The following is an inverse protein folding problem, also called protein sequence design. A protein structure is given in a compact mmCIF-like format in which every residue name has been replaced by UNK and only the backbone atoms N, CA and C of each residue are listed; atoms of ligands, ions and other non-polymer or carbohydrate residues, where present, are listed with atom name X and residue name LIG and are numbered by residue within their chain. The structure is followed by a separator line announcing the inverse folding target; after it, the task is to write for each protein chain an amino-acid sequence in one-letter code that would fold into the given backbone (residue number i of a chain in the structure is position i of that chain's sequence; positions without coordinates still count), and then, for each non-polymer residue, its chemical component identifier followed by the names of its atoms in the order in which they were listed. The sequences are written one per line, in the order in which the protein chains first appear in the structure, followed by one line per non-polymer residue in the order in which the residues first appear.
data_IF_804800073674
#
_entry.id   IF_804800073674
#
_cell.length_a   1.000
_cell.length_b   1.000
_cell.length_c   1.000
_cell.angle_alpha   90.00
_cell.angle_beta   90.00
_cell.angle_gamma   90.00
#
_symmetry.space_group_name_H-M   'P 1'
#
loop_
_entity.id
_entity.type
_entity.pdbx_description
1 polymer ?
#
# COMPACT_ATOMS: atom_id res chain seq x y z
N UNK A 1 50.61 9.09 -41.41
CA UNK A 1 50.04 9.04 -40.18
C UNK A 1 49.10 10.10 -39.92
N UNK A 2 47.52 10.02 -39.90
CA UNK A 2 46.90 11.16 -39.74
C UNK A 2 46.15 10.82 -38.36
N UNK A 3 46.14 11.69 -37.14
CA UNK A 3 45.88 11.66 -36.03
C UNK A 3 43.93 12.38 -35.94
N UNK A 4 43.46 11.22 -35.64
CA UNK A 4 42.01 11.45 -35.56
C UNK A 4 41.54 12.36 -34.35
N UNK A 5 41.69 13.26 -33.82
CA UNK A 5 41.16 14.01 -32.27
C UNK A 5 39.14 13.44 -32.49
N UNK A 6 39.13 12.98 -31.49
CA UNK A 6 37.71 12.52 -31.41
C UNK A 6 37.22 13.80 -30.83
N UNK A 7 36.14 14.46 -30.97
CA UNK A 7 35.56 15.56 -30.78
C UNK A 7 34.95 14.93 -28.92
N UNK A 8 35.01 15.87 -28.33
CA UNK A 8 34.81 16.06 -26.91
C UNK A 8 33.22 15.17 -26.82
N UNK A 9 32.45 14.49 -25.93
CA UNK A 9 31.33 14.03 -25.52
C UNK A 9 30.77 15.14 -24.87
N UNK A 10 30.04 15.95 -25.22
CA UNK A 10 29.30 16.69 -24.55
C UNK A 10 28.28 15.81 -22.85
N UNK A 11 28.55 16.27 -22.24
CA UNK A 11 27.54 15.49 -21.29
C UNK A 11 25.98 16.17 -21.21
N UNK A 12 24.88 15.11 -21.78
CA UNK A 12 24.01 15.35 -21.93
C UNK A 12 23.42 15.69 -20.42
N UNK A 13 22.85 17.05 -20.39
CA UNK A 13 22.41 17.73 -18.98
C UNK A 13 20.93 16.66 -18.79
N UNK A 14 21.24 15.66 -17.74
CA UNK A 14 20.34 15.03 -17.24
C UNK A 14 19.16 16.27 -16.57
N UNK A 15 18.60 16.41 -17.25
CA UNK A 15 17.01 17.22 -17.17
C UNK A 15 16.45 16.88 -15.76
N UNK A 16 17.25 17.41 -14.36
CA UNK A 16 16.54 17.22 -13.09
C UNK A 16 14.90 17.41 -13.39
N UNK A 17 14.43 16.00 -13.36
CA UNK A 17 12.43 16.53 -12.95
C UNK A 17 12.34 17.55 -11.81
N UNK A 18 11.50 18.28 -11.80
CA UNK A 18 10.90 18.77 -11.11
C UNK A 18 10.31 17.73 -10.07
N UNK A 19 9.97 18.47 -8.81
CA UNK A 19 10.05 18.19 -7.26
C UNK A 19 8.49 18.33 -6.97
N UNK A 20 7.73 17.09 -6.89
CA UNK A 20 6.22 17.88 -6.15
C UNK A 20 5.49 17.59 -5.10
N UNK A 21 6.62 17.67 -3.87
CA UNK A 21 6.24 17.89 -2.53
C UNK A 21 4.73 18.62 -2.21
N UNK A 22 4.09 17.86 -1.59
CA UNK A 22 2.25 18.59 -1.15
C UNK A 22 2.72 18.43 0.20
N UNK A 23 2.32 19.84 0.44
CA UNK A 23 1.87 20.21 1.61
C UNK A 23 0.26 19.76 1.57
N UNK A 24 0.06 18.70 2.65
CA UNK A 24 -1.71 18.32 2.79
C UNK A 24 -1.80 17.94 3.97
N UNK A 25 -3.01 17.34 4.52
CA UNK A 25 -3.21 16.62 5.76
C UNK A 25 -3.01 14.95 5.79
N UNK A 26 -2.70 14.35 6.56
CA UNK A 26 -3.27 12.98 6.93
C UNK A 26 -3.76 12.62 8.47
N UNK A 27 -4.57 11.33 8.19
CA UNK A 27 -5.99 11.48 9.44
C UNK A 27 -5.14 10.10 10.09
N UNK A 28 -4.77 10.77 11.69
CA UNK A 28 -4.41 9.70 12.41
C UNK A 28 -4.71 8.83 13.52
N UNK A 29 -4.42 7.51 14.39
CA UNK A 29 -5.15 7.33 15.07
C UNK A 29 -5.52 8.54 16.44
N UNK A 30 -6.90 8.36 16.38
CA UNK A 30 -7.18 9.19 18.08
C UNK A 30 -7.68 7.95 18.77
N UNK A 31 -7.13 8.42 20.13
CA UNK A 31 -7.46 7.62 21.32
C UNK A 31 -9.19 7.88 21.84
N UNK A 32 -9.96 6.96 22.48
CA UNK A 32 -10.89 7.20 22.86
C UNK A 32 -10.45 8.11 24.38
N UNK A 33 -11.32 9.40 24.30
CA UNK A 33 -11.42 10.10 25.98
C UNK A 33 -11.39 9.28 27.01
N UNK A 34 -12.47 8.18 27.34
CA UNK A 34 -12.37 7.44 28.31
C UNK A 34 -10.82 6.50 28.49
N UNK A 35 -9.60 6.30 27.56
CA UNK A 35 -8.90 6.00 27.34
C UNK A 35 -8.55 4.33 26.97
N UNK A 36 -9.73 3.61 26.84
CA UNK A 36 -10.45 1.89 26.40
C UNK A 36 -9.48 2.23 25.25
N UNK A 37 -8.85 1.11 24.99
CA UNK A 37 -8.51 0.21 23.73
C UNK A 37 -9.38 0.44 22.73
N UNK A 38 -8.63 0.78 21.43
CA UNK A 38 -9.73 0.78 20.47
C UNK A 38 -10.69 -0.14 20.19
N UNK A 39 -12.00 -0.25 19.87
CA UNK A 39 -12.72 -1.28 19.34
C UNK A 39 -11.96 -2.43 18.31
N UNK A 40 -12.54 -3.47 18.38
CA UNK A 40 -12.01 -4.80 16.96
C UNK A 40 -12.93 -4.24 15.50
N UNK A 41 -12.02 -4.17 14.48
CA UNK A 41 -12.96 -4.22 13.27
C UNK A 41 -13.55 -5.46 12.74
N UNK A 42 -15.04 -6.00 12.86
CA UNK A 42 -15.42 -7.31 12.21
C UNK A 42 -15.63 -7.47 10.73
N UNK A 43 -14.99 -8.19 10.49
CA UNK A 43 -15.73 -8.08 8.46
C UNK A 43 -16.75 -8.57 8.08
N UNK A 44 -17.28 -8.01 7.52
CA UNK A 44 -18.80 -8.11 7.19
C UNK A 44 -19.97 -7.80 8.26
N UNK A 45 -19.61 -6.99 8.99
CA UNK A 45 -20.21 -5.45 9.95
C UNK A 45 -19.89 -4.16 9.92
N UNK A 46 -20.78 -3.09 8.89
CA UNK A 46 -20.22 -2.36 8.46
C UNK A 46 -19.87 -1.17 10.00
N UNK A 47 -20.84 -0.93 10.41
CA UNK A 47 -20.90 -0.17 11.81
C UNK A 47 -19.33 -0.33 12.49
N UNK A 48 -18.53 -1.31 12.20
CA UNK A 48 -17.52 -1.68 13.41
C UNK A 48 -16.16 -0.63 12.44
N UNK A 49 -16.16 -0.27 11.52
CA UNK A 49 -15.44 0.02 10.62
C UNK A 49 -15.30 1.51 10.61
N UNK A 50 -16.30 2.53 10.71
CA UNK A 50 -16.05 3.92 11.03
C UNK A 50 -15.28 4.06 12.73
N UNK A 51 -14.33 5.02 12.48
CA UNK A 51 -13.86 5.39 13.53
C UNK A 51 -12.98 6.92 13.67
N UNK A 52 -13.43 7.33 14.84
CA UNK A 52 -12.50 8.79 14.42
C UNK A 52 -11.11 9.05 14.54
N UNK A 53 -10.94 10.17 13.77
CA UNK A 53 -9.71 10.17 13.71
C UNK A 53 -8.97 11.42 14.11
N UNK A 54 -7.61 11.83 13.96
CA UNK A 54 -6.84 13.14 14.43
C UNK A 54 -6.23 13.53 13.21
N UNK A 55 -6.67 14.64 12.26
CA UNK A 55 -5.66 15.29 10.90
C UNK A 55 -4.60 16.26 11.20
N UNK A 56 -3.76 15.97 10.94
CA UNK A 56 -2.74 16.85 10.78
C UNK A 56 -1.75 17.09 9.69
N UNK A 57 -1.33 18.18 9.63
CA UNK A 57 -0.82 19.06 8.33
C UNK A 57 0.78 18.13 8.37
N UNK A 58 0.93 17.67 6.92
CA UNK A 58 2.31 16.86 6.90
C UNK A 58 2.70 17.40 5.31
N UNK A 59 3.78 17.48 5.15
CA UNK A 59 4.68 17.44 3.60
C UNK A 59 4.84 16.09 3.38
N UNK A 60 4.31 15.67 2.03
CA UNK A 60 5.05 14.45 1.51
C UNK A 60 5.61 14.95 0.58
N UNK A 61 7.18 14.53 0.42
CA UNK A 61 7.80 14.08 -0.61
C UNK A 61 8.00 13.16 -1.95
N UNK A 62 8.05 14.34 -3.14
CA UNK A 62 8.13 13.47 -4.28
C UNK A 62 9.26 12.77 -4.76
N UNK A 63 8.80 11.29 -4.64
CA UNK A 63 10.97 10.45 -5.06
C UNK A 63 10.95 10.36 -6.57
N UNK A 64 9.97 11.48 -7.34
CA UNK A 64 10.37 11.32 -8.84
C UNK A 64 11.33 11.45 -9.58
N UNK A 65 12.31 10.75 -9.97
CA UNK A 65 13.62 10.80 -10.74
C UNK A 65 14.96 10.40 -9.87
N UNK A 66 14.80 10.00 -8.74
CA UNK A 66 15.47 9.84 -7.34
C UNK A 66 14.87 8.22 -6.73
N UNK A 67 14.03 7.61 -7.86
CA UNK A 67 13.32 6.12 -6.99
C UNK A 67 14.50 5.10 -6.48
N UNK A 68 15.80 5.12 -6.96
CA UNK A 68 16.72 4.16 -7.00
C UNK A 68 17.48 4.57 -5.06
N UNK A 69 16.93 5.84 -4.96
CA UNK A 69 17.44 5.98 -3.45
C UNK A 69 16.32 5.23 -2.59
N UNK A 70 15.17 4.89 -3.31
CA UNK A 70 14.39 4.26 -1.97
C UNK A 70 14.18 3.17 -2.19
N UNK A 71 14.47 1.68 -1.09
CA UNK A 71 14.92 0.77 -1.36
C UNK A 71 13.45 -0.09 -0.07
N UNK A 72 13.78 -1.27 0.01
CA UNK A 72 12.91 -1.82 0.70
C UNK A 72 13.71 -1.95 2.20
N UNK A 73 15.03 -2.23 1.73
CA UNK A 73 16.06 -2.37 3.37
C UNK A 73 16.23 -0.25 4.34
N UNK A 74 16.27 0.03 3.19
CA UNK A 74 16.31 1.79 3.63
C UNK A 74 15.19 2.49 4.02
N UNK A 75 14.12 2.10 3.46
CA UNK A 75 12.66 3.00 3.54
C UNK A 75 11.22 1.98 3.63
N UNK A 76 11.53 0.97 3.45
CA UNK A 76 10.63 0.24 3.55
C UNK A 76 9.46 -0.23 2.40
N UNK A 77 9.62 0.98 1.74
CA UNK A 77 9.32 1.12 0.20
C UNK A 77 10.10 0.88 -1.03
N UNK A 78 10.01 0.47 -1.92
CA UNK A 78 10.84 0.69 -3.28
C UNK A 78 9.78 0.64 -4.40
N UNK A 79 10.19 1.77 -5.52
CA UNK A 79 9.43 1.62 -6.66
C UNK A 79 9.89 1.21 -7.63
N UNK A 80 9.60 0.15 -8.59
CA UNK A 80 10.33 -0.75 -9.38
C UNK A 80 9.89 -1.12 -10.93
N UNK A 81 10.18 -0.12 -11.67
CA UNK A 81 9.67 -0.51 -12.96
C UNK A 81 9.67 -1.42 -13.43
N UNK A 82 7.78 -1.96 -14.07
CA UNK A 82 7.38 -3.33 -14.12
C UNK A 82 6.60 -3.01 -14.98
N UNK A 83 6.35 -3.73 -16.58
CA UNK A 83 5.46 -3.82 -17.31
C UNK A 83 4.74 -4.63 -17.14
N UNK A 84 3.23 -4.81 -17.06
CA UNK A 84 2.45 -5.56 -16.95
C UNK A 84 1.83 -6.41 -18.32
N UNK A 85 1.77 -7.41 -18.75
CA UNK A 85 0.88 -7.80 -19.61
C UNK A 85 -0.23 -7.75 -19.23
N UNK A 86 -0.87 -8.01 -18.16
CA UNK A 86 -2.36 -7.56 -17.85
C UNK A 86 -2.49 -5.75 -17.40
N UNK A 87 -3.76 -5.29 -18.32
CA UNK A 87 -3.63 -3.41 -18.44
C UNK A 87 -4.75 -3.78 -17.59
N UNK A 88 -5.57 -4.01 -17.95
CA UNK A 88 -7.50 -3.94 -17.66
C UNK A 88 -7.93 -4.41 -15.92
N UNK A 89 -7.05 -5.57 -15.45
CA UNK A 89 -7.57 -6.23 -14.23
C UNK A 89 -9.07 -6.52 -14.08
N UNK A 90 -9.62 -6.96 -15.44
CA UNK A 90 -11.23 -7.30 -15.35
C UNK A 90 -10.99 -8.58 -14.87
N UNK A 91 -10.63 -9.66 -15.48
CA UNK A 91 -10.60 -11.04 -15.30
C UNK A 91 -9.69 -11.94 -14.30
N UNK A 92 -10.53 -12.31 -13.13
CA UNK A 92 -10.19 -12.74 -12.01
C UNK A 92 -8.75 -14.09 -12.36
N UNK A 93 -9.36 -14.51 -12.95
CA UNK A 93 -9.05 -16.20 -13.53
C UNK A 93 -7.68 -15.78 -14.73
N UNK A 94 -7.36 -14.49 -15.59
CA UNK A 94 -6.39 -14.11 -15.77
C UNK A 94 -5.31 -13.63 -15.09
N UNK A 95 -5.85 -12.57 -13.79
CA UNK A 95 -4.60 -12.35 -12.65
C UNK A 95 -4.41 -13.29 -12.35
N UNK A 96 -5.02 -14.61 -11.76
CA UNK A 96 -4.15 -15.62 -11.17
C UNK A 96 -3.01 -16.52 -11.72
N UNK A 97 -3.64 -16.33 -13.74
CA UNK A 97 -2.65 -17.30 -14.46
C UNK A 97 -1.69 -16.16 -14.93
N UNK A 98 -1.17 -15.00 -15.07
CA UNK A 98 -0.57 -14.19 -15.56
C UNK A 98 -0.05 -13.13 -14.61
N UNK A 99 -0.45 -12.67 -13.66
CA UNK A 99 -0.19 -11.60 -13.13
C UNK A 99 -0.12 -11.58 -12.05
N UNK A 100 0.09 -13.02 -11.51
CA UNK A 100 0.84 -13.78 -10.12
C UNK A 100 1.71 -13.93 -10.88
N UNK A 101 2.14 -14.49 -11.95
CA UNK A 101 3.25 -15.15 -12.07
C UNK A 101 4.64 -13.95 -12.44
N UNK A 102 4.06 -12.37 -12.94
CA UNK A 102 4.65 -11.24 -12.90
C UNK A 102 5.34 -10.89 -11.59
N UNK A 103 3.96 -10.61 -10.63
CA UNK A 103 4.13 -10.67 -9.33
C UNK A 103 5.30 -11.28 -8.36
N UNK A 104 5.26 -13.02 -8.80
CA UNK A 104 6.04 -13.80 -7.99
C UNK A 104 7.87 -13.61 -8.23
N UNK A 105 7.83 -13.35 -10.08
CA UNK A 105 8.95 -13.15 -10.49
C UNK A 105 9.47 -11.78 -9.69
N UNK A 106 8.75 -11.00 -10.06
CA UNK A 106 8.86 -9.41 -9.49
C UNK A 106 9.84 -9.14 -8.35
N UNK A 107 8.61 -9.87 -7.45
CA UNK A 107 9.17 -10.29 -6.03
C UNK A 107 10.89 -11.08 -5.60
N UNK A 108 11.02 -11.81 -6.01
CA UNK A 108 11.81 -13.07 -6.21
C UNK A 108 13.03 -12.00 -6.48
N UNK A 109 12.78 -11.56 -8.28
CA UNK A 109 14.46 -10.52 -8.24
C UNK A 109 14.52 -9.49 -7.34
N UNK A 110 13.43 -8.31 -6.29
CA UNK A 110 13.80 -7.28 -5.86
C UNK A 110 14.41 -8.00 -4.81
N UNK A 111 13.50 -9.09 -4.23
CA UNK A 111 13.96 -9.43 -2.64
C UNK A 111 15.41 -10.68 -2.30
N UNK A 112 15.69 -11.19 -3.60
CA UNK A 112 16.54 -12.76 -3.01
C UNK A 112 15.82 -13.31 -2.89
N UNK A 113 14.38 -13.68 -2.92
CA UNK A 113 13.43 -14.66 -1.47
C UNK A 113 13.64 -16.00 -2.47
N UNK A 114 13.64 -17.22 -2.37
CA UNK A 114 13.56 -18.63 -2.58
C UNK A 114 12.18 -18.99 -3.29
N UNK A 115 10.76 -18.37 -2.05
CA UNK A 115 9.65 -18.82 -2.62
C UNK A 115 8.63 -17.54 -2.14
N UNK A 116 7.70 -17.61 -3.01
CA UNK A 116 6.64 -16.67 -2.93
C UNK A 116 5.88 -17.49 -2.63
N UNK A 117 4.11 -16.49 -2.32
CA UNK A 117 2.70 -17.58 -2.20
C UNK A 117 1.74 -16.41 -1.99
N UNK A 118 1.24 -15.95 -3.20
CA UNK A 118 0.44 -14.68 -3.83
C UNK A 118 -0.97 -15.55 -3.11
N UNK A 119 -1.74 -14.77 -1.50
CA UNK A 119 -3.04 -15.30 -1.44
C UNK A 119 -4.16 -14.58 -1.30
N UNK A 120 -4.09 -13.32 -1.89
CA UNK A 120 -4.92 -12.43 -2.08
C UNK A 120 -4.56 -11.30 -2.90
N UNK A 121 -5.52 -10.67 -4.02
CA UNK A 121 -5.32 -9.20 -4.03
C UNK A 121 -6.88 -8.48 -3.81
N UNK A 122 -6.21 -6.97 -3.88
CA UNK A 122 -7.70 -6.48 -4.08
C UNK A 122 -7.64 -5.08 -5.15
N UNK A 123 -8.64 -5.06 -6.03
CA UNK A 123 -9.26 -4.06 -6.91
C UNK A 123 -9.37 -2.90 -6.69
N UNK A 124 -9.52 -1.74 -6.29
CA UNK A 124 -10.08 -0.52 -6.30
C UNK A 124 -10.12 0.52 -7.38
N UNK A 125 -11.22 0.15 -7.79
CA UNK A 125 -11.51 1.85 -8.94
C UNK A 125 -12.80 2.54 -8.31
N UNK A 126 -12.62 3.62 -8.74
CA UNK A 126 -13.72 4.87 -8.27
C UNK A 126 -15.45 4.14 -9.41
N UNK A 127 -16.38 4.11 -8.75
CA UNK A 127 -17.33 4.11 -9.53
C UNK A 127 -17.80 5.27 -10.49
N UNK A 128 -17.54 4.98 -11.65
CA UNK A 128 -17.92 5.75 -12.40
C UNK A 128 -19.41 6.73 -12.01
N UNK A 129 -19.60 7.42 -11.34
CA UNK A 129 -20.55 8.23 -11.13
C UNK A 129 -20.97 8.81 -9.90
N UNK A 130 -20.44 8.35 -8.71
CA UNK A 130 -20.49 8.58 -7.10
C UNK A 130 -19.13 9.48 -7.03
N UNK A 131 -19.23 10.80 -7.17
CA UNK A 131 -18.59 11.47 -6.12
C UNK A 131 -19.02 11.22 -4.54
N UNK A 132 -19.04 10.37 -4.28
CA UNK A 132 -19.06 10.05 -3.13
C UNK A 132 -17.82 10.65 -1.75
N UNK A 133 -17.59 11.44 -1.67
CA UNK A 133 -16.56 11.63 -0.54
C UNK A 133 -17.03 10.83 0.24
N UNK A 134 -16.21 10.17 1.32
CA UNK A 134 -16.12 9.23 2.68
C UNK A 134 -17.15 9.56 3.60
N UNK A 135 -17.77 10.86 3.55
CA UNK A 135 -18.54 11.45 4.35
C UNK A 135 -19.93 11.49 4.30
N UNK A 136 -20.26 11.54 2.50
CA UNK A 136 -21.76 10.89 2.53
C UNK A 136 -22.88 10.24 2.68
N UNK A 137 -22.31 9.16 4.21
CA UNK A 137 -23.63 8.39 4.70
C UNK A 137 -24.48 8.89 5.09
N UNK A 138 -25.22 10.22 5.15
CA UNK A 138 -25.99 11.02 5.55
C UNK A 138 -27.16 11.05 4.61
N UNK A 139 -28.09 10.31 4.12
CA UNK A 139 -29.36 10.04 3.73
C UNK A 139 -30.42 9.08 2.93
N UNK A 140 -30.96 8.02 3.52
CA UNK A 140 -32.40 7.24 2.73
C UNK A 140 -31.98 6.26 3.60
N UNK A 141 -32.56 5.52 4.60
CA UNK A 141 -32.83 4.11 5.28
C UNK A 141 -33.84 3.78 4.04
N UNK A 142 -33.89 2.68 3.42
CA UNK A 142 -35.06 1.83 2.82
C UNK A 142 -34.55 1.30 1.30
N UNK A 143 -33.54 -0.11 1.62
CA UNK A 143 -33.22 -1.32 0.55
C UNK A 143 -32.18 -1.60 0.93
N UNK A 144 -32.73 -2.97 1.39
CA UNK A 144 -31.16 -3.73 2.19
C UNK A 144 -30.33 -4.85 1.53
N UNK A 145 -31.00 -4.54 0.17
CA UNK A 145 -29.70 -4.58 -0.82
C UNK A 145 -28.71 -3.82 -1.82
N UNK A 146 -29.41 -2.87 -1.96
CA UNK A 146 -28.80 -1.71 -2.66
C UNK A 146 -27.81 -1.24 -1.60
N UNK A 147 -28.08 -1.07 -0.24
CA UNK A 147 -27.43 -0.47 0.59
C UNK A 147 -25.99 -1.26 1.12
N UNK A 148 -25.83 -2.31 0.74
CA UNK A 148 -24.69 -3.50 0.90
C UNK A 148 -23.82 -3.36 -0.49
N UNK A 149 -24.50 -3.38 -1.90
CA UNK A 149 -23.80 -2.88 -2.84
C UNK A 149 -23.22 -1.12 -2.95
N UNK A 150 -23.68 -0.23 -2.25
CA UNK A 150 -23.47 0.92 -2.48
C UNK A 150 -22.13 1.10 -1.46
N UNK A 151 -22.76 0.63 -0.19
CA UNK A 151 -21.63 0.14 0.91
C UNK A 151 -20.09 -0.84 0.22
N UNK A 152 -20.38 -1.79 -0.36
CA UNK A 152 -19.07 -2.14 -1.02
C UNK A 152 -18.64 -1.80 -1.74
N UNK A 153 -18.98 -0.43 -2.49
CA UNK A 153 -18.47 0.35 -3.99
C UNK A 153 -17.55 1.82 -2.75
N UNK A 154 -18.04 1.84 -1.72
CA UNK A 154 -17.53 2.91 -0.71
C UNK A 154 -16.27 2.49 -0.24
N UNK A 155 -16.60 1.11 0.23
CA UNK A 155 -15.18 0.39 0.61
C UNK A 155 -14.27 0.22 -0.25
N UNK A 156 -14.57 0.29 -1.69
CA UNK A 156 -13.65 0.04 -2.50
C UNK A 156 -12.48 1.68 -2.86
N UNK A 157 -12.91 2.59 -2.47
CA UNK A 157 -12.12 4.11 -2.73
C UNK A 157 -10.28 4.04 -2.25
N UNK A 158 -9.81 4.92 -1.99
CA UNK A 158 -8.42 4.76 -1.29
C UNK A 158 -8.85 4.97 0.32
N UNK A 159 -8.02 4.10 0.93
CA UNK A 159 -8.23 4.76 2.21
C UNK A 159 -7.56 5.83 2.93
N UNK A 160 -8.15 7.07 3.22
CA UNK A 160 -7.25 8.01 3.80
C UNK A 160 -6.76 7.90 5.54
N UNK A 161 -7.09 6.81 5.96
CA UNK A 161 -6.77 7.05 7.33
C UNK A 161 -5.17 5.69 7.25
N UNK A 162 -4.16 7.02 7.99
CA UNK A 162 -2.69 6.45 8.23
C UNK A 162 -2.92 4.76 8.79
N UNK A 163 -2.63 3.89 8.47
CA UNK A 163 -2.71 2.40 8.85
C UNK A 163 -0.96 1.44 8.39
N UNK A 164 -1.29 0.62 8.56
CA UNK A 164 -0.45 -0.52 8.34
C UNK A 164 -1.52 -2.12 8.12
N UNK A 165 -1.41 -2.65 7.41
CA UNK A 165 -2.70 -3.62 7.00
C UNK A 165 -2.17 -5.13 7.88
N UNK A 166 -1.53 -5.05 8.43
CA UNK A 166 -0.82 -5.95 9.02
C UNK A 166 0.29 -5.79 10.30
N UNK A 167 -0.04 -6.12 11.71
CA UNK A 167 0.69 -6.53 12.77
C UNK A 167 1.96 -7.71 12.17
N UNK A 168 3.05 -7.34 12.84
CA UNK A 168 4.18 -8.46 12.84
C UNK A 168 3.43 -10.04 12.98
N UNK A 169 2.70 -9.96 14.58
CA UNK A 169 1.59 -11.52 14.20
C UNK A 169 0.89 -11.68 13.50
N UNK A 170 0.15 -10.98 13.17
CA UNK A 170 -0.86 -11.22 12.00
C UNK A 170 -0.29 -11.72 10.73
N UNK A 171 0.88 -10.66 10.57
CA UNK A 171 1.18 -11.25 9.15
C UNK A 171 2.33 -12.76 9.32
N UNK A 172 3.28 -13.16 10.19
CA UNK A 172 3.19 -14.76 10.80
C UNK A 172 2.11 -15.67 11.19
N UNK A 173 0.89 -15.31 11.23
CA UNK A 173 0.06 -16.12 11.39
C UNK A 173 -0.84 -16.84 9.60
N UNK A 174 -0.41 -16.05 8.97
CA UNK A 174 -0.78 -16.16 7.50
C UNK A 174 -0.21 -17.22 6.67
N UNK A 175 1.05 -17.92 7.69
CA UNK A 175 1.68 -18.98 7.41
C UNK A 175 0.86 -20.07 7.43
N UNK A 176 0.56 -20.47 8.74
CA UNK A 176 -0.06 -21.47 9.13
C UNK A 176 -1.18 -21.47 8.65
N UNK A 177 -1.99 -20.71 8.06
CA UNK A 177 -3.58 -20.18 7.76
C UNK A 177 -3.65 -20.74 6.28
N UNK A 178 -2.51 -20.43 5.72
CA UNK A 178 -2.59 -20.85 3.96
C UNK A 178 -1.47 -22.38 4.24
N UNK A 179 -0.71 -22.05 4.57
CA UNK A 179 0.38 -23.50 4.18
C UNK A 179 0.68 -24.20 5.37
N UNK A 180 -0.53 -24.92 6.23
CA UNK A 180 -0.76 -25.59 6.98
C UNK A 180 0.24 -26.64 7.54
N UNK A 181 0.92 -27.24 5.78
CA UNK A 181 1.78 -28.80 5.93
C UNK A 181 3.34 -28.12 6.34
N UNK A 182 3.66 -27.02 5.87
CA UNK A 182 4.98 -26.93 5.56
C UNK A 182 5.21 -25.17 6.91
N UNK A 183 4.33 -24.94 7.51
CA UNK A 183 4.31 -23.69 7.98
C UNK A 183 5.57 -24.17 9.09
N UNK A 184 5.56 -25.15 9.97
CA UNK A 184 7.02 -25.04 11.08
C UNK A 184 8.41 -25.03 10.51
N UNK A 185 8.20 -25.46 9.27
CA UNK A 185 9.49 -25.17 8.50
C UNK A 185 9.64 -24.06 7.77
N UNK A 186 8.45 -23.29 7.77
CA UNK A 186 8.62 -22.04 6.66
C UNK A 186 9.22 -21.00 7.66
N UNK A 187 8.82 -21.12 9.26
CA UNK A 187 9.00 -20.49 10.25
C UNK A 187 10.26 -20.50 10.47
N UNK A 188 10.86 -21.22 10.33
CA UNK A 188 12.63 -21.70 10.72
C UNK A 188 13.35 -20.67 10.38
N UNK A 189 12.25 -19.81 8.83
CA UNK A 189 13.76 -18.83 8.11
C UNK A 189 12.98 -17.70 8.11
N UNK A 190 13.40 -16.56 7.33
CA UNK A 190 13.11 -15.15 7.55
C UNK A 190 11.55 -15.34 6.77
N UNK A 191 10.75 -14.92 7.02
CA UNK A 191 9.17 -14.70 6.51
C UNK A 191 8.66 -13.19 6.19
N UNK A 192 7.93 -13.04 5.37
CA UNK A 192 7.85 -11.45 5.35
C UNK A 192 6.30 -11.28 4.39
N UNK A 193 5.42 -10.42 4.62
CA UNK A 193 4.23 -9.98 3.88
C UNK A 193 4.77 -8.64 3.35
N UNK A 194 4.47 -9.10 2.11
CA UNK A 194 4.92 -8.09 0.81
C UNK A 194 3.16 -7.42 0.07
N UNK A 195 3.21 -5.99 0.11
CA UNK A 195 1.74 -5.44 -0.39
C UNK A 195 2.85 -4.90 -1.71
N UNK A 196 2.29 -5.60 -3.07
CA UNK A 196 2.41 -4.74 -4.25
C UNK A 196 1.53 -4.30 -5.10
N UNK A 197 1.37 -2.83 -4.64
CA UNK A 197 0.71 -1.63 -5.51
C UNK A 197 0.90 -1.61 -6.97
N UNK A 198 0.06 -1.78 -7.88
CA UNK A 198 0.11 -1.47 -9.02
C UNK A 198 -1.02 0.08 -9.47
N UNK A 199 -0.83 0.94 -10.28
CA UNK A 199 -1.89 1.67 -10.90
C UNK A 199 -2.27 0.91 -11.99
N UNK A 200 -3.78 1.36 -12.48
CA UNK A 200 -4.46 0.66 -13.41
C UNK A 200 -4.14 2.00 -14.95
N UNK A 201 -4.34 2.97 -14.15
CA UNK A 201 -3.84 4.23 -15.09
C UNK A 201 -2.94 5.25 -14.57
N UNK A 202 -2.20 5.64 -14.83
CA UNK A 202 -1.36 7.04 -13.97
C UNK A 202 -2.29 7.87 -13.20
N UNK A 203 -2.14 7.37 -11.41
CA UNK A 203 -2.56 8.40 -10.84
C UNK A 203 -2.70 9.88 -11.03
N UNK A 204 -3.75 10.95 -10.73
CA UNK A 204 -3.75 12.26 -10.47
C UNK A 204 -4.34 12.65 -9.44
N UNK A 205 -5.38 11.60 -8.90
CA UNK A 205 -6.04 11.77 -7.61
C UNK A 205 -5.98 10.84 -6.97
N UNK A 206 -5.69 11.10 -5.26
CA UNK A 206 -5.67 10.44 -4.39
C UNK A 206 -4.63 9.85 -4.23
N UNK A 207 -3.34 9.84 -4.48
CA UNK A 207 -1.93 8.99 -4.52
C UNK A 207 -1.85 8.31 -3.15
N UNK A 208 -1.02 7.19 -3.33
CA UNK A 208 -0.63 6.26 -1.97
C UNK A 208 1.18 6.87 -1.83
N UNK A 209 0.72 7.40 -0.41
CA UNK A 209 1.75 7.36 0.20
C UNK A 209 2.55 6.79 1.37
N UNK A 210 3.09 6.25 1.46
CA UNK A 210 4.38 5.95 2.44
C UNK A 210 5.49 6.31 3.85
N UNK A 211 5.56 5.97 4.73
CA UNK A 211 6.37 6.47 5.78
C UNK A 211 7.67 5.66 5.92
N UNK A 212 8.74 6.75 5.80
CA UNK A 212 9.92 5.67 5.92
C UNK A 212 10.13 5.27 7.11
N UNK A 213 10.44 3.71 7.10
CA UNK A 213 9.85 2.86 8.35
C UNK A 213 10.98 3.19 9.40
N UNK A 214 12.33 3.93 9.19
CA UNK A 214 12.80 3.98 10.32
C UNK A 214 12.58 5.33 11.08
N UNK A 215 11.85 5.92 10.80
CA UNK A 215 11.33 7.26 11.03
C UNK A 215 10.12 6.67 12.14
N UNK A 216 9.68 5.31 11.76
CA UNK A 216 8.38 5.21 12.90
C UNK A 216 8.35 4.00 13.88
N UNK A 217 8.34 5.00 15.19
CA UNK A 217 8.27 4.84 16.49
C UNK A 217 7.23 3.62 16.72
N UNK A 218 7.75 2.79 17.68
CA UNK A 218 6.75 1.28 18.16
C UNK A 218 6.07 1.88 19.06
N UNK A 219 6.35 2.86 19.35
CA UNK A 219 5.18 3.23 20.96
C UNK A 219 3.89 4.12 20.01
N UNK A 220 4.14 4.51 18.50
CA UNK A 220 2.89 5.29 17.67
C UNK A 220 2.21 3.65 17.13
N UNK A 221 2.57 2.66 16.88
CA UNK A 221 1.72 1.45 16.37
C UNK A 221 0.35 1.44 17.54
N UNK A 222 -0.47 1.48 17.55
CA UNK A 222 -1.98 0.49 17.68
C UNK A 222 -2.57 -0.31 17.25
N UNK A 223 -2.54 -1.33 17.61
CA UNK A 223 -2.92 -2.95 17.23
C UNK A 223 -4.28 -2.72 17.28
N UNK A 224 -4.93 -2.74 16.61
CA UNK A 224 -6.97 -3.08 15.62
C UNK A 224 -7.08 -4.25 15.64
N UNK A 225 -7.72 -5.24 16.50
CA UNK A 225 -8.45 -6.42 15.71
C UNK A 225 -8.73 -6.51 14.68
N UNK A 226 -9.25 -7.58 13.51
CA UNK A 226 -9.04 -7.60 12.32
C UNK A 226 -9.86 -8.99 12.31
N UNK A 227 -11.34 -9.38 13.22
CA UNK A 227 -11.50 -10.20 13.40
C UNK A 227 -13.06 -10.77 11.99
N UNK A 228 -12.42 -11.88 11.26
CA UNK A 228 -12.95 -12.96 10.66
C UNK A 228 -14.23 -13.67 10.84
N UNK A 229 -15.05 -14.32 10.56
CA UNK A 229 -15.18 -15.76 11.06
C UNK A 229 -14.47 -16.85 11.37
N UNK A 230 -13.57 -16.94 11.06
CA UNK A 230 -12.74 -17.77 11.00
C UNK A 230 -11.16 -17.68 11.03
N UNK A 231 -11.14 -16.34 11.23
CA UNK A 231 -9.67 -15.98 11.33
C UNK A 231 -9.74 -14.65 12.61
N UNK A 232 -9.00 -14.31 13.13
CA UNK A 232 -8.20 -13.26 14.00
C UNK A 232 -6.89 -12.66 13.11
N UNK A 233 -7.06 -11.49 12.60
CA UNK A 233 -6.00 -11.14 11.99
C UNK A 233 -6.04 -9.71 13.25
N UNK A 234 -4.83 -8.57 12.77
CA UNK A 234 -4.33 -7.76 13.20
C UNK A 234 -4.17 -6.23 12.63
N UNK A 235 -4.41 -5.25 12.60
CA UNK A 235 -3.96 -3.87 11.34
C UNK A 235 -3.55 -2.84 12.93
N UNK A 236 -2.39 -2.04 12.10
CA UNK A 236 -2.08 -1.19 12.99
C UNK A 236 -2.50 0.20 12.58
N UNK A 237 -3.02 0.85 13.64
CA UNK A 237 -3.62 2.28 13.01
C UNK A 237 -1.82 2.79 14.09
N UNK A 238 -1.75 4.23 13.24
CA UNK A 238 -0.71 5.22 13.88
C UNK A 238 -1.23 5.88 14.43
N UNK A 239 -0.22 6.74 16.00
CA UNK A 239 -0.16 7.97 16.63
C UNK A 239 0.19 9.09 15.25
N UNK A 240 0.13 10.52 15.31
CA UNK A 240 0.39 11.59 14.91
C UNK A 240 2.03 11.40 15.42
N UNK A 241 2.90 11.73 14.74
CA UNK A 241 4.52 11.72 15.24
C UNK A 241 5.31 12.53 14.11
N UNK A 242 5.76 13.91 14.28
CA UNK A 242 6.33 14.95 13.44
C UNK A 242 7.57 14.07 13.37
N UNK A 243 8.47 13.31 13.53
CA UNK A 243 9.68 12.33 13.44
C UNK A 243 9.10 12.04 11.67
N UNK A 244 8.17 11.40 11.06
CA UNK A 244 7.74 10.87 10.11
C UNK A 244 7.98 10.92 9.09
N UNK A 245 8.45 11.05 8.13
CA UNK A 245 8.70 11.35 6.95
C UNK A 245 8.30 10.72 5.72
N UNK A 246 7.29 11.33 5.30
CA UNK A 246 6.58 10.53 4.69
C UNK A 246 6.77 10.94 2.70
N UNK A 247 6.27 9.72 1.97
CA UNK A 247 6.87 9.77 0.63
C UNK A 247 5.95 9.48 -0.24
N UNK A 248 6.02 9.59 -1.47
CA UNK A 248 4.88 9.53 -2.72
C UNK A 248 5.58 9.04 -3.93
N UNK A 249 5.05 9.53 -4.97
CA UNK A 249 5.06 8.97 -6.26
C UNK A 249 4.47 9.95 -7.24
N UNK A 250 4.74 11.24 -7.67
CA UNK A 250 3.73 12.12 -8.53
C UNK A 250 3.63 12.03 -9.62
N UNK A 251 2.47 11.37 -10.17
CA UNK A 251 1.94 10.86 -11.79
C UNK A 251 2.49 9.47 -11.99
N UNK A 252 2.50 8.70 -10.79
CA UNK A 252 2.82 7.34 -10.87
C UNK A 252 2.06 6.34 -12.25
N UNK A 253 2.73 5.69 -12.63
CA UNK A 253 2.12 4.96 -13.88
C UNK A 253 1.80 3.61 -13.64
N UNK A 254 0.77 2.81 -14.82
CA UNK A 254 0.92 1.60 -14.73
C UNK A 254 2.32 0.62 -14.96
N UNK A 255 3.21 1.15 -15.55
CA UNK A 255 4.35 0.10 -15.89
C UNK A 255 5.91 0.81 -14.50
N UNK A 256 4.67 1.12 -13.54
CA UNK A 256 5.59 1.10 -12.23
C UNK A 256 4.95 0.67 -10.88
N UNK A 257 5.38 -0.06 -10.63
CA UNK A 257 4.78 -1.21 -9.32
C UNK A 257 5.60 -0.83 -8.03
N UNK A 258 5.20 0.02 -7.03
CA UNK A 258 6.13 -0.27 -5.55
C UNK A 258 6.07 -1.78 -5.11
N UNK A 259 6.90 -2.35 -4.57
CA UNK A 259 6.56 -3.29 -3.70
C UNK A 259 7.17 -2.63 -2.48
N UNK A 260 6.74 -3.37 -1.42
CA UNK A 260 7.24 -3.13 0.34
C UNK A 260 7.48 -4.05 0.60
N UNK A 261 8.54 -3.99 1.95
CA UNK A 261 9.62 -4.96 2.15
C UNK A 261 10.39 -4.65 3.00
N UNK A 262 10.31 -5.73 4.00
CA UNK A 262 11.54 -5.70 5.09
C UNK A 262 11.93 -4.69 6.38
N UNK A 263 11.44 -3.25 5.91
CA UNK A 263 11.03 -2.50 7.09
C UNK A 263 9.68 -2.86 7.84
N UNK A 264 10.11 -3.20 9.01
CA UNK A 264 9.00 -3.59 10.25
C UNK A 264 7.92 -2.70 10.39
N UNK A 265 7.48 -1.69 9.93
CA UNK A 265 6.60 -0.89 9.78
C UNK A 265 6.16 0.29 8.35
N UNK A 266 5.29 0.05 7.64
CA UNK A 266 5.63 1.23 6.59
C UNK A 266 3.65 1.48 6.78
N UNK A 267 3.94 2.37 7.72
CA UNK A 267 2.29 3.51 7.39
C UNK A 267 2.30 3.69 5.90
N UNK A 268 0.76 3.70 5.92
CA UNK A 268 0.63 4.21 4.11
C UNK A 268 -0.84 4.87 4.10
N UNK A 269 -1.16 5.60 3.64
CA UNK A 269 -2.65 6.32 3.67
C UNK A 269 -2.51 6.43 1.83
N UNK A 270 -3.54 6.85 1.31
CA UNK A 270 -4.38 7.66 0.54
C UNK A 270 -4.40 9.35 1.15
N UNK A 271 -4.12 10.10 0.47
CA UNK A 271 -3.91 12.06 0.46
C UNK A 271 -4.99 12.50 -0.67
N UNK A 272 -4.79 13.77 -0.51
CA UNK A 272 -5.38 14.47 -1.29
C UNK A 272 -4.17 15.35 -1.93
N UNK A 273 -4.33 15.82 -2.95
CA UNK A 273 -3.29 16.57 -3.78
C UNK A 273 -4.10 17.92 -4.12
N UNK A 274 -4.34 18.89 -3.39
CA UNK A 274 -4.75 20.15 -4.13
C UNK A 274 -4.66 20.69 -5.46
N UNK A 275 -5.73 21.18 -5.90
CA UNK A 275 -5.87 21.35 -6.97
C UNK A 275 -6.26 20.06 -8.33
N UNK A 276 -6.29 19.01 -7.19
CA UNK A 276 -6.91 17.21 -7.96
C UNK A 276 -8.25 16.99 -8.18
N UNK A 277 -8.91 17.91 -7.48
CA UNK A 277 -10.42 17.28 -6.71
C UNK A 277 -11.32 17.07 -8.10
N UNK A 278 -11.05 17.27 -8.95
CA UNK A 278 -12.16 17.42 -10.25
C UNK A 278 -11.41 15.99 -11.43
N UNK A 279 -10.30 15.68 -10.85
CA UNK A 279 -9.68 14.76 -11.85
C UNK A 279 -10.14 13.31 -11.45
N UNK A 280 -9.65 12.36 -12.26
CA UNK A 280 -10.29 10.95 -12.41
C UNK A 280 -9.34 10.18 -11.02
N UNK A 281 -10.27 9.36 -10.09
CA UNK A 281 -9.84 9.00 -8.84
C UNK A 281 -8.97 7.97 -9.04
N UNK A 282 -7.77 7.41 -8.17
CA UNK A 282 -6.92 6.34 -8.33
C UNK A 282 -7.98 5.19 -8.90
N UNK A 283 -7.63 4.34 -9.93
CA UNK A 283 -8.22 2.96 -9.67
C UNK A 283 -6.65 2.60 -9.87
N UNK A 284 -6.42 1.06 -8.68
CA UNK A 284 -4.91 0.65 -8.58
C UNK A 284 -5.75 -1.11 -7.91
N UNK A 285 -4.91 -1.92 -8.62
CA UNK A 285 -4.41 -3.36 -7.58
C UNK A 285 -3.35 -3.38 -6.66
N UNK A 286 -3.99 -4.26 -5.88
CA UNK A 286 -2.94 -4.28 -4.37
C UNK A 286 -2.92 -5.73 -4.76
N UNK A 287 -1.96 -6.81 -4.43
CA UNK A 287 -1.48 -8.35 -4.06
C UNK A 287 -0.65 -8.14 -2.71
N UNK A 288 -0.90 -9.39 -2.14
CA UNK A 288 -0.69 -9.69 -0.67
C UNK A 288 0.07 -11.06 -1.30
N UNK A 289 1.66 -11.24 -0.89
CA UNK A 289 2.19 -12.04 -0.60
C UNK A 289 3.37 -12.33 0.23
N UNK A 290 2.93 -13.58 0.83
CA UNK A 290 4.30 -14.36 1.47
C UNK A 290 5.82 -14.34 1.20
N UNK A 291 6.31 -14.07 1.76
CA UNK A 291 8.07 -14.10 0.53
C UNK A 291 8.90 -14.74 1.85
N UNK A 292 9.62 -15.78 0.96
CA UNK A 292 10.21 -16.97 2.35
C UNK A 292 11.53 -16.46 1.34
N UNK A 293 12.56 -16.91 2.83
CA UNK A 293 13.87 -16.57 2.60
C UNK A 293 14.50 -18.47 3.31
N UNK A 294 14.53 -19.13 2.77
CA UNK A 294 14.06 -20.77 3.76
C UNK A 294 15.66 -20.50 3.98
N UNK A 295 16.55 -20.60 3.56
CA UNK A 295 18.20 -20.32 3.97
C UNK A 295 18.29 -19.30 5.15
N UNK A 296 17.47 -18.72 5.26
CA UNK A 296 17.89 -17.36 6.05
C UNK A 296 17.49 -17.72 7.40
N UNK A 297 18.14 -18.67 7.88
CA UNK A 297 17.77 -19.64 9.86
C UNK A 297 18.87 -18.67 10.38
N UNK A 298 18.23 -18.18 11.98
CA UNK A 298 19.00 -17.80 12.91
C UNK A 298 19.64 -18.83 13.32
#
# INVERSE_FOLDING_TARGET
MATSESAPITPTQEKKLEKHDVDTVLNFFKANEDGSPPQPTYVGKPETYERPYETHNVTIHDVSGDESKYTLDSHGFQFVPSVSIEKDFQDEAQIKDQYYKEVDQLLKDVTGASRTFIFDHTIRRAAQGNRATADAGKQNAGAEDESIAKYKAALRGPVRRVHIDQSYAAALSRVPFHLPEEADKLLEGRVQLINVWRPIKTIKRDPLTAAQAQTVEEADLVPIGLIYEKRQGETLSVRHNEKNIWFYKHHQTPEEAPSDQVAKRVPHSAFEVPGTEDEEGRESIEVRALVFHEDDVE
#
